data_IF_328583748780
#
_entry.id   IF_328583748780
#
_cell.length_a   1.000
_cell.length_b   1.000
_cell.length_c   1.000
_cell.angle_alpha   90.00
_cell.angle_beta   90.00
_cell.angle_gamma   90.00
#
_symmetry.space_group_name_H-M   'P 1'
#
loop_
_entity.id
_entity.type
_entity.pdbx_description
1 polymer ?
#
# COMPACT_ATOMS: atom_id res chain seq x y z
N UNK A 1 9.70 0.26 0.48
CA UNK A 1 8.21 -0.25 -0.11
C UNK A 1 8.85 -0.33 -1.57
N UNK A 2 8.73 -1.42 -2.22
CA UNK A 2 8.95 -1.49 -3.97
C UNK A 2 7.47 -1.23 -4.33
N UNK A 3 7.24 0.18 -5.17
CA UNK A 3 6.64 0.45 -5.95
C UNK A 3 6.29 -0.35 -7.42
N UNK A 4 5.06 -0.61 -7.88
CA UNK A 4 5.03 -1.28 -9.06
C UNK A 4 4.12 -0.93 -9.94
N UNK A 5 4.37 -1.08 -11.11
CA UNK A 5 2.92 -0.93 -12.52
C UNK A 5 2.20 -2.08 -12.90
N UNK A 6 1.36 -2.19 -13.24
CA UNK A 6 0.80 -3.30 -14.37
C UNK A 6 0.18 -2.58 -15.36
N UNK A 7 0.82 -2.59 -16.70
CA UNK A 7 0.69 -1.96 -17.79
C UNK A 7 -0.40 -3.13 -18.44
N UNK A 8 -1.20 -3.08 -19.12
CA UNK A 8 -2.04 -3.84 -20.21
C UNK A 8 -0.86 -3.54 -21.65
N UNK A 9 -0.26 -4.63 -22.81
CA UNK A 9 0.62 -4.92 -23.56
C UNK A 9 -1.00 -4.99 -24.62
N UNK A 10 -0.02 -4.53 -26.33
CA UNK A 10 -1.27 -3.98 -27.27
C UNK A 10 -1.58 -5.50 -27.79
N UNK A 11 -1.26 -6.53 -27.49
CA UNK A 11 -1.56 -7.58 -27.96
C UNK A 11 -3.41 -8.10 -26.79
N UNK A 12 -3.86 -6.44 -26.12
CA UNK A 12 -4.83 -6.96 -25.46
C UNK A 12 -5.16 -8.15 -25.15
N UNK A 13 -4.16 -8.98 -24.25
CA UNK A 13 -4.31 -9.97 -23.52
C UNK A 13 -3.21 -10.22 -22.60
N UNK A 14 -2.08 -9.81 -22.52
CA UNK A 14 -0.86 -9.83 -21.88
C UNK A 14 -1.00 -8.13 -20.86
N UNK A 15 -0.26 -8.73 -19.65
CA UNK A 15 0.14 -7.79 -19.18
C UNK A 15 1.33 -8.24 -18.03
N UNK A 16 2.37 -6.51 -18.36
CA UNK A 16 3.11 -6.56 -18.14
C UNK A 16 3.41 -6.27 -16.62
N UNK A 17 4.07 -6.71 -15.20
CA UNK A 17 4.51 -6.09 -14.45
C UNK A 17 6.11 -5.51 -14.28
N UNK A 18 5.99 -4.05 -13.69
CA UNK A 18 7.08 -3.69 -14.09
C UNK A 18 7.34 -2.87 -12.52
N UNK A 19 8.40 -2.79 -12.05
CA UNK A 19 9.04 -2.77 -10.46
C UNK A 19 9.76 -1.50 -10.75
N UNK A 20 9.38 -0.68 -9.72
CA UNK A 20 10.62 0.60 -9.69
C UNK A 20 11.58 0.01 -9.04
N UNK A 21 12.82 0.47 -9.30
CA UNK A 21 14.07 0.30 -8.51
C UNK A 21 14.50 1.52 -7.97
N UNK A 22 15.39 1.49 -6.98
CA UNK A 22 15.43 2.60 -5.92
C UNK A 22 16.35 3.81 -7.00
N UNK A 23 16.74 4.50 -6.85
CA UNK A 23 17.74 5.23 -8.02
C UNK A 23 18.70 5.31 -7.02
N UNK A 24 19.29 4.53 -8.10
CA UNK A 24 20.87 3.84 -7.87
C UNK A 24 21.71 5.44 -7.71
N UNK A 25 23.00 5.70 -6.91
CA UNK A 25 23.01 6.60 -6.27
C UNK A 25 24.28 7.55 -7.71
N UNK A 26 24.12 7.45 -8.95
CA UNK A 26 24.88 8.02 -10.22
C UNK A 26 23.37 8.66 -10.68
N UNK A 27 23.15 10.27 -10.35
CA UNK A 27 22.42 10.89 -10.52
C UNK A 27 20.71 10.75 -11.92
N UNK A 28 20.30 9.66 -11.76
CA UNK A 28 18.88 9.80 -11.81
C UNK A 28 18.05 10.32 -10.97
N UNK A 29 17.53 11.48 -11.54
CA UNK A 29 16.34 11.82 -10.97
C UNK A 29 14.94 11.26 -11.20
N UNK A 30 14.70 10.73 -12.13
CA UNK A 30 13.59 9.87 -12.89
C UNK A 30 13.47 8.62 -12.28
N UNK A 31 12.11 8.30 -11.74
CA UNK A 31 11.80 6.64 -11.29
C UNK A 31 11.88 5.55 -12.21
N UNK A 32 12.93 4.83 -12.49
CA UNK A 32 13.53 3.71 -13.25
C UNK A 32 12.58 2.25 -12.86
N UNK A 33 12.23 1.83 -13.78
CA UNK A 33 11.21 0.63 -13.52
C UNK A 33 11.59 -0.39 -14.57
N UNK A 34 11.81 -1.33 -14.44
CA UNK A 34 12.41 -2.47 -15.28
C UNK A 34 10.90 -3.40 -15.43
N UNK A 35 10.86 -4.20 -16.51
CA UNK A 35 9.88 -5.08 -16.37
C UNK A 35 10.43 -6.44 -16.01
N UNK A 36 9.94 -6.95 -14.97
CA UNK A 36 10.31 -8.04 -14.12
C UNK A 36 9.29 -9.35 -14.99
N UNK A 37 8.22 -8.99 -15.43
CA UNK A 37 7.45 -10.41 -16.10
C UNK A 37 5.95 -10.36 -16.50
N UNK A 38 6.12 -10.26 -17.80
CA UNK A 38 4.96 -10.39 -18.62
C UNK A 38 4.10 -11.77 -18.34
N UNK A 39 3.14 -11.63 -18.06
CA UNK A 39 1.94 -12.88 -18.08
C UNK A 39 0.53 -12.52 -19.16
N UNK A 40 0.72 -13.62 -19.68
CA UNK A 40 0.01 -14.30 -20.75
C UNK A 40 -1.41 -14.62 -20.20
N UNK A 41 -2.72 -14.98 -20.79
CA UNK A 41 -4.05 -14.29 -20.74
C UNK A 41 -4.09 -16.03 -18.94
N UNK A 42 -3.35 -16.77 -19.25
CA UNK A 42 -3.18 -17.81 -18.81
C UNK A 42 -2.38 -17.52 -16.98
N UNK A 43 -1.76 -16.85 -17.15
CA UNK A 43 -0.98 -16.25 -15.85
C UNK A 43 -1.70 -15.62 -14.89
N UNK A 44 -2.78 -14.56 -15.70
CA UNK A 44 -3.16 -13.35 -15.04
C UNK A 44 -4.31 -14.04 -13.92
N UNK A 45 -4.42 -15.35 -13.32
CA UNK A 45 -6.13 -15.38 -13.13
C UNK A 45 -5.38 -16.27 -12.09
N UNK A 46 -5.89 -16.43 -10.91
CA UNK A 46 -5.75 -17.79 -9.73
C UNK A 46 -5.68 -18.69 -10.43
N UNK A 47 -4.82 -19.72 -10.67
CA UNK A 47 -4.65 -20.77 -10.83
C UNK A 47 -4.95 -22.14 -10.06
N UNK A 48 -5.40 -23.22 -10.69
CA UNK A 48 -5.56 -24.55 -9.72
C UNK A 48 -4.92 -24.67 -8.87
N UNK A 49 -5.20 -25.89 -8.23
CA UNK A 49 -3.98 -26.06 -6.74
C UNK A 49 -2.94 -26.92 -7.89
N UNK A 50 -3.09 -27.60 -8.71
CA UNK A 50 -2.01 -27.75 -10.21
C UNK A 50 -0.74 -26.60 -10.34
N UNK A 51 -0.77 -25.27 -9.78
CA UNK A 51 0.11 -24.58 -9.78
C UNK A 51 1.49 -25.15 -9.37
N UNK A 52 0.88 -25.41 -7.62
CA UNK A 52 2.30 -25.82 -7.01
C UNK A 52 2.79 -26.65 -7.42
N UNK A 53 2.23 -27.89 -8.10
CA UNK A 53 2.61 -28.92 -8.63
C UNK A 53 3.84 -29.03 -10.37
N UNK A 54 3.30 -27.56 -10.29
CA UNK A 54 4.05 -27.42 -11.68
C UNK A 54 4.67 -26.01 -11.73
N UNK A 55 5.04 -25.12 -10.62
CA UNK A 55 5.79 -23.89 -10.12
C UNK A 55 5.17 -22.92 -11.54
N UNK A 56 3.94 -22.68 -11.98
CA UNK A 56 3.83 -21.63 -12.33
C UNK A 56 3.38 -20.34 -12.32
N UNK A 57 4.27 -19.27 -12.94
CA UNK A 57 3.83 -17.91 -12.76
C UNK A 57 2.59 -17.28 -12.76
N UNK A 58 2.04 -16.70 -11.35
CA UNK A 58 0.78 -15.73 -10.98
C UNK A 58 0.87 -14.96 -11.33
N UNK A 59 0.36 -13.61 -12.04
CA UNK A 59 0.25 -12.15 -11.60
C UNK A 59 -0.02 -12.00 -10.09
N UNK A 60 -0.89 -12.68 -9.55
CA UNK A 60 -1.62 -11.88 -8.35
C UNK A 60 -0.75 -11.82 -6.97
N UNK A 61 0.14 -13.30 -7.57
CA UNK A 61 0.51 -13.60 -6.31
C UNK A 61 2.24 -12.97 -6.11
N UNK A 62 2.79 -12.76 -7.34
CA UNK A 62 3.90 -12.61 -7.64
C UNK A 62 4.21 -10.48 -7.01
N UNK A 63 2.54 -9.98 -7.29
CA UNK A 63 2.18 -8.82 -6.60
C UNK A 63 2.39 -8.97 -5.21
N UNK A 64 1.41 -10.16 -4.39
CA UNK A 64 1.01 -10.41 -3.06
C UNK A 64 3.15 -10.15 -2.50
N UNK A 65 3.54 -10.88 -3.19
CA UNK A 65 5.33 -10.74 -3.08
C UNK A 65 5.91 -9.28 -3.01
N UNK A 66 6.08 -9.15 -4.05
CA UNK A 66 6.26 -7.58 -4.20
C UNK A 66 5.53 -6.75 -2.88
N UNK A 67 4.09 -6.67 -2.39
CA UNK A 67 3.74 -5.89 -1.47
C UNK A 67 4.30 -6.33 -0.13
N UNK A 68 4.69 -7.79 0.18
CA UNK A 68 5.60 -8.39 1.03
C UNK A 68 6.91 -7.83 0.90
N UNK A 69 7.74 -7.40 0.19
CA UNK A 69 8.53 -6.26 -0.02
C UNK A 69 9.98 -7.50 -0.88
N UNK A 70 9.39 -8.43 -0.86
CA UNK A 70 10.39 -9.62 -1.63
C UNK A 70 10.74 -9.28 -3.42
N UNK A 71 11.84 -9.42 -3.58
CA UNK A 71 12.38 -9.15 -4.84
C UNK A 71 11.98 -10.84 -5.69
N UNK A 72 11.01 -10.28 -7.24
CA UNK A 72 10.77 -11.33 -7.33
C UNK A 72 11.99 -11.51 -8.87
N UNK A 73 12.38 -12.87 -8.69
CA UNK A 73 13.43 -13.36 -10.04
C UNK A 73 13.20 -12.80 -11.20
N UNK A 74 14.14 -12.18 -11.80
CA UNK A 74 13.38 -11.57 -13.85
C UNK A 74 13.72 -12.81 -14.40
N UNK A 75 12.72 -13.43 -14.37
CA UNK A 75 12.28 -14.41 -15.74
C UNK A 75 13.11 -14.40 -16.63
N UNK A 76 13.70 -12.82 -17.39
CA UNK A 76 13.84 -12.36 -18.61
C UNK A 76 15.15 -13.31 -18.63
N UNK A 77 15.25 -14.45 -19.24
CA UNK A 77 16.73 -14.91 -19.68
C UNK A 77 16.18 -16.34 -19.82
N UNK A 78 15.83 -17.40 -19.40
CA UNK A 78 15.49 -18.72 -19.55
C UNK A 78 14.39 -18.91 -20.38
N UNK A 79 13.88 -18.81 -21.38
CA UNK A 79 13.34 -20.20 -21.92
C UNK A 79 14.13 -20.71 -23.19
N UNK A 80 15.16 -21.17 -22.96
CA UNK A 80 15.55 -21.83 -23.91
C UNK A 80 16.55 -23.19 -23.14
N UNK A 81 16.38 -23.98 -22.71
CA UNK A 81 16.09 -25.34 -22.22
C UNK A 81 14.97 -26.56 -22.01
N UNK A 82 15.03 -27.02 -23.30
CA UNK A 82 14.48 -28.87 -23.40
C UNK A 82 13.62 -28.93 -22.29
N UNK A 83 12.16 -28.88 -23.28
CA UNK A 83 11.20 -29.49 -22.48
C UNK A 83 10.87 -30.80 -23.22
N UNK A 84 11.55 -31.64 -23.63
CA UNK A 84 11.60 -33.02 -24.31
C UNK A 84 10.42 -33.99 -24.10
N UNK A 85 9.31 -33.54 -24.92
CA UNK A 85 7.99 -34.55 -25.12
C UNK A 85 8.28 -35.27 -25.25
N UNK A 86 7.63 -36.53 -25.38
CA UNK A 86 7.74 -37.84 -25.18
C UNK A 86 6.80 -38.16 -26.61
N UNK A 87 7.19 -38.77 -27.78
CA UNK A 87 6.57 -38.86 -29.00
C UNK A 87 5.49 -39.94 -28.71
N UNK A 88 4.26 -39.75 -29.22
CA UNK A 88 3.40 -40.38 -29.41
C UNK A 88 2.77 -40.54 -30.60
N UNK A 89 3.49 -41.30 -32.03
CA UNK A 89 2.53 -42.25 -33.22
C UNK A 89 2.40 -41.19 -34.39
N UNK A 90 2.57 -40.96 -35.12
CA UNK A 90 2.40 -40.97 -36.29
C UNK A 90 0.64 -40.82 -37.06
N UNK A 91 0.14 -40.10 -37.94
CA UNK A 91 -0.50 -40.24 -38.95
C UNK A 91 0.38 -39.80 -40.26
N UNK A 92 0.78 -40.02 -41.40
CA UNK A 92 1.31 -39.57 -42.36
C UNK A 92 -0.12 -39.24 -43.60
N UNK A 93 -0.22 -38.14 -44.19
CA UNK A 93 -0.42 -37.91 -45.52
C UNK A 93 -0.04 -36.28 -46.21
N UNK A 94 0.20 -36.69 -47.17
CA UNK A 94 1.57 -36.17 -48.30
C UNK A 94 0.45 -34.88 -49.06
N UNK A 95 1.52 -33.93 -49.27
CA UNK A 95 1.77 -33.46 -50.69
C UNK A 95 1.97 -32.07 -50.40
N UNK A 96 3.15 -31.52 -50.86
CA UNK A 96 3.70 -30.71 -52.00
C UNK A 96 3.32 -29.93 -52.57
N UNK A 97 3.51 -28.57 -53.02
CA UNK A 97 4.07 -28.15 -53.84
C UNK A 97 4.75 -26.29 -53.10
N UNK A 98 6.06 -26.24 -54.10
CA UNK A 98 7.01 -25.53 -54.03
C UNK A 98 6.17 -23.84 -54.74
N UNK A 99 7.00 -23.39 -54.79
CA UNK A 99 7.08 -22.16 -54.66
C UNK A 99 8.38 -21.37 -53.93
N UNK A 100 9.56 -20.74 -54.57
CA UNK A 100 10.98 -19.62 -54.30
C UNK A 100 10.18 -18.90 -54.77
N UNK A 101 10.42 -17.36 -53.38
CA UNK A 101 10.43 -16.13 -53.84
C UNK A 101 11.13 -15.64 -52.73
N UNK A 102 12.50 -15.34 -52.96
CA UNK A 102 13.27 -14.24 -52.34
C UNK A 102 12.99 -13.27 -50.81
N UNK A 103 13.87 -13.29 -50.67
CA UNK A 103 13.69 -12.22 -49.26
C UNK A 103 13.52 -10.62 -49.64
N UNK A 104 13.07 -10.05 -48.54
CA UNK A 104 13.11 -9.17 -47.98
C UNK A 104 11.84 -8.63 -46.98
N UNK A 105 12.41 -7.86 -45.46
CA UNK A 105 12.00 -7.05 -44.46
C UNK A 105 11.47 -7.57 -43.56
N UNK A 106 12.59 -7.79 -42.68
CA UNK A 106 12.18 -7.39 -41.32
C UNK A 106 10.84 -6.86 -40.44
N UNK A 107 10.66 -8.13 -39.75
CA UNK A 107 9.26 -8.20 -39.03
C UNK A 107 9.80 -8.06 -38.15
N UNK A 108 10.09 -6.85 -37.41
CA UNK A 108 10.78 -7.04 -35.37
C UNK A 108 9.69 -7.61 -34.57
N UNK A 109 9.97 -8.66 -34.62
CA UNK A 109 9.44 -9.90 -33.52
C UNK A 109 9.77 -9.21 -31.90
N UNK A 110 8.59 -8.82 -30.99
CA UNK A 110 8.70 -8.50 -29.70
C UNK A 110 10.01 -9.25 -28.96
N UNK A 111 11.07 -8.92 -28.44
CA UNK A 111 11.81 -9.23 -27.59
C UNK A 111 12.10 -7.98 -26.28
N UNK A 112 11.06 -8.21 -25.54
CA UNK A 112 11.06 -7.39 -24.18
C UNK A 112 12.02 -7.91 -23.68
N UNK A 113 13.45 -7.67 -24.05
CA UNK A 113 14.80 -7.83 -23.27
C UNK A 113 14.96 -7.02 -22.05
N UNK A 114 15.02 -7.05 -20.57
CA UNK A 114 15.14 -6.48 -19.87
C UNK A 114 14.90 -4.83 -20.29
N UNK A 115 13.66 -4.76 -20.47
CA UNK A 115 13.40 -3.06 -20.87
C UNK A 115 13.43 -2.61 -19.09
N UNK A 116 13.81 -1.01 -19.58
CA UNK A 116 13.87 0.13 -18.36
C UNK A 116 13.24 0.86 -18.74
N UNK A 117 12.20 1.42 -18.25
CA UNK A 117 11.46 2.69 -18.53
C UNK A 117 11.39 3.70 -17.63
N UNK A 118 11.13 5.32 -17.70
CA UNK A 118 10.75 5.94 -16.90
C UNK A 118 9.01 5.99 -17.10
N UNK A 119 8.65 6.55 -15.66
CA UNK A 119 7.32 7.26 -15.29
C UNK A 119 6.63 6.99 -16.21
N UNK A 120 6.79 7.84 -17.21
CA UNK A 120 6.48 9.15 -18.18
C UNK A 120 6.48 7.88 -19.75
N UNK A 121 6.77 6.90 -19.99
CA UNK A 121 6.50 6.34 -21.02
C UNK A 121 5.26 5.13 -20.65
N UNK A 122 4.89 5.27 -19.38
CA UNK A 122 3.46 4.18 -19.44
C UNK A 122 2.48 4.96 -19.92
N UNK A 123 1.83 4.53 -21.14
CA UNK A 123 0.38 5.14 -21.75
C UNK A 123 -0.65 4.72 -20.95
N UNK A 124 -0.75 3.34 -20.57
CA UNK A 124 -1.55 2.68 -20.25
C UNK A 124 -1.18 1.91 -18.93
N UNK A 125 -2.22 2.05 -17.40
CA UNK A 125 -1.44 1.42 -16.29
C UNK A 125 -2.80 1.00 -15.86
N UNK A 126 -3.21 0.00 -14.94
CA UNK A 126 -3.66 -0.76 -14.71
C UNK A 126 -4.05 -1.27 -13.60
N UNK A 127 -4.62 -0.82 -12.45
CA UNK A 127 -4.44 -0.88 -10.78
C UNK A 127 -5.39 -2.52 -10.42
N UNK A 128 -3.86 -3.29 -9.38
CA UNK A 128 -4.38 -4.25 -9.06
C UNK A 128 -6.08 -4.25 -8.39
N UNK A 129 -6.92 -3.15 -8.17
CA UNK A 129 -8.02 -3.38 -7.57
C UNK A 129 -8.55 -3.91 -8.97
N UNK A 130 -8.41 -3.18 -10.02
CA UNK A 130 -9.33 -3.28 -11.56
C UNK A 130 -9.28 -4.52 -11.77
N UNK A 131 -7.58 -5.26 -11.38
CA UNK A 131 -7.39 -6.89 -12.57
C UNK A 131 -8.39 -7.02 -11.31
N UNK A 132 -8.03 -7.37 -9.91
CA UNK A 132 -9.00 -8.55 -9.24
C UNK A 132 -10.93 -7.82 -9.28
N UNK A 133 -10.88 -7.10 -10.17
CA UNK A 133 -12.67 -6.98 -10.49
C UNK A 133 -13.05 -7.65 -11.94
N UNK A 134 -11.76 -7.35 -12.80
CA UNK A 134 -11.67 -8.42 -14.00
C UNK A 134 -11.76 -9.49 -13.83
N UNK A 135 -10.81 -10.20 -12.71
CA UNK A 135 -11.02 -11.77 -12.42
C UNK A 135 -11.94 -12.17 -11.50
N UNK A 136 -12.73 -11.05 -10.67
CA UNK A 136 -14.11 -11.96 -10.18
C UNK A 136 -15.33 -11.87 -11.73
N UNK A 137 -15.11 -10.83 -12.79
CA UNK A 137 -15.86 -11.01 -14.07
C UNK A 137 -15.86 -12.14 -14.09
N UNK A 138 -14.64 -12.27 -14.89
CA UNK A 138 -14.34 -13.61 -15.57
C UNK A 138 -14.81 -15.24 -14.95
N UNK A 139 -14.39 -15.06 -13.41
CA UNK A 139 -14.74 -15.97 -13.12
C UNK A 139 -16.57 -16.39 -12.82
N UNK A 140 -17.35 -15.43 -12.43
CA UNK A 140 -18.82 -14.81 -12.97
C UNK A 140 -19.32 -15.45 -14.00
N UNK A 141 -18.98 -15.24 -15.24
CA UNK A 141 -19.38 -15.73 -16.41
C UNK A 141 -18.89 -16.95 -16.54
N UNK A 142 -18.88 -17.68 -15.74
CA UNK A 142 -19.38 -19.22 -16.53
C UNK A 142 -18.92 -19.36 -17.07
N UNK A 143 -17.73 -19.85 -17.82
CA UNK A 143 -17.03 -20.45 -18.65
C UNK A 143 -16.76 -22.13 -18.20
N UNK A 144 -18.09 -22.84 -18.31
CA UNK A 144 -17.24 -24.54 -18.31
C UNK A 144 -16.69 -24.93 -16.64
N UNK A 145 -16.22 -23.91 -15.83
CA UNK A 145 -15.31 -24.31 -14.65
C UNK A 145 -15.28 -23.27 -13.54
N UNK A 146 -16.39 -23.06 -13.06
CA UNK A 146 -16.49 -22.29 -12.31
C UNK A 146 -16.31 -22.74 -10.40
N UNK A 147 -15.91 -24.01 -10.45
CA UNK A 147 -15.10 -24.59 -9.48
C UNK A 147 -13.39 -24.05 -9.41
N UNK A 148 -13.09 -23.87 -10.61
CA UNK A 148 -11.35 -23.47 -10.74
C UNK A 148 -11.20 -21.86 -10.02
N UNK A 149 -12.50 -21.07 -9.99
CA UNK A 149 -12.10 -19.80 -10.46
C UNK A 149 -12.98 -19.27 -8.91
N UNK A 150 -13.22 -19.65 -7.83
CA UNK A 150 -13.94 -19.77 -6.55
C UNK A 150 -13.38 -18.75 -5.88
N UNK A 151 -11.85 -18.60 -5.70
CA UNK A 151 -11.15 -18.01 -4.95
C UNK A 151 -10.59 -16.60 -6.02
N UNK A 152 -10.98 -16.34 -7.02
CA UNK A 152 -11.33 -14.91 -7.45
C UNK A 152 -12.33 -13.97 -6.94
N UNK A 153 -13.08 -14.44 -6.04
CA UNK A 153 -14.14 -13.73 -5.51
C UNK A 153 -13.75 -13.30 -4.15
N UNK A 154 -13.58 -11.73 -4.27
CA UNK A 154 -13.10 -11.17 -2.82
C UNK A 154 -11.28 -11.02 -2.94
N UNK A 155 -10.50 -11.25 -3.96
CA UNK A 155 -9.37 -11.27 -4.02
C UNK A 155 -8.62 -9.93 -3.86
N UNK A 156 -9.65 -8.87 -4.16
CA UNK A 156 -9.29 -7.57 -4.08
C UNK A 156 -9.29 -7.22 -2.28
N UNK A 157 -10.18 -7.78 -1.90
CA UNK A 157 -10.16 -7.76 -0.13
C UNK A 157 -9.39 -8.64 0.92
N UNK A 158 -8.86 -9.92 -0.21
CA UNK A 158 -7.70 -10.50 0.60
C UNK A 158 -6.79 -10.00 0.12
N UNK A 159 -5.95 -9.17 -0.96
CA UNK A 159 -4.87 -8.38 -1.08
C UNK A 159 -5.00 -7.40 0.09
N UNK A 160 -5.62 -6.53 -0.19
CA UNK A 160 -5.83 -5.31 0.97
C UNK A 160 -5.97 -6.23 2.51
N UNK A 161 -6.44 -7.01 2.86
CA UNK A 161 -6.06 -7.31 4.13
C UNK A 161 -4.69 -7.93 4.50
N UNK A 162 -4.19 -8.88 3.65
CA UNK A 162 -3.14 -9.06 3.71
C UNK A 162 -1.90 -8.13 3.63
N UNK A 163 -2.05 -6.99 3.55
CA UNK A 163 -1.37 -5.51 3.08
C UNK A 163 -1.40 -4.87 4.48
N UNK A 164 -3.23 -5.02 5.19
CA UNK A 164 -3.01 -4.20 6.44
C UNK A 164 -2.78 -5.06 7.42
N UNK A 165 -2.59 -6.64 7.49
CA UNK A 165 -2.20 -6.90 8.85
C UNK A 165 -0.83 -6.64 9.14
N UNK A 166 0.14 -7.00 7.69
CA UNK A 166 1.29 -6.95 7.82
C UNK A 166 2.22 -5.33 7.98
N UNK A 167 0.90 -4.06 7.95
CA UNK A 167 1.11 -2.95 8.28
C UNK A 167 1.25 -2.47 9.76
N UNK A 168 -0.12 -3.52 10.23
CA UNK A 168 -0.35 -3.10 11.48
C UNK A 168 0.76 -3.39 12.48
N UNK A 169 0.79 -2.72 13.68
CA UNK A 169 2.23 -2.78 14.45
C UNK A 169 1.62 -2.26 15.94
N UNK A 170 0.38 -2.70 16.41
CA UNK A 170 -0.02 -2.09 17.69
C UNK A 170 0.52 -2.33 19.21
N UNK A 171 1.36 -3.40 18.99
CA UNK A 171 2.43 -3.73 20.27
C UNK A 171 3.94 -3.37 19.98
N UNK A 172 4.06 -2.44 19.28
CA UNK A 172 5.12 -1.58 18.91
C UNK A 172 5.22 -0.89 19.89
N UNK A 173 6.49 -0.48 20.33
CA UNK A 173 7.01 0.82 20.89
C UNK A 173 6.62 1.94 20.45
N UNK A 174 6.32 3.40 20.85
CA UNK A 174 6.24 4.52 20.20
C UNK A 174 7.31 4.95 19.67
N UNK A 175 7.38 5.92 18.81
CA UNK A 175 8.25 6.29 17.93
C UNK A 175 8.51 7.84 18.74
N UNK A 176 9.06 7.83 19.41
CA UNK A 176 9.03 9.39 19.83
C UNK A 176 10.72 9.98 19.94
N UNK A 177 11.92 9.02 19.24
CA UNK A 177 13.05 9.94 19.57
C UNK A 177 12.95 10.08 18.01
N UNK A 178 12.62 11.44 18.08
CA UNK A 178 12.36 11.82 16.70
C UNK A 178 13.33 13.25 16.35
N UNK A 179 14.06 13.43 17.26
CA UNK A 179 14.65 15.31 17.73
C UNK A 179 16.23 14.87 17.42
N UNK A 180 16.93 15.89 16.76
CA UNK A 180 18.44 16.03 16.91
C UNK A 180 18.92 15.11 15.05
N UNK A 181 19.58 14.33 15.23
CA UNK A 181 19.71 13.20 13.74
C UNK A 181 18.81 12.52 13.53
N UNK A 182 18.11 12.03 14.50
CA UNK A 182 17.05 11.18 13.84
C UNK A 182 15.99 11.47 13.30
N UNK A 183 15.45 12.26 12.54
CA UNK A 183 14.09 12.63 12.00
C UNK A 183 13.72 12.60 11.11
N UNK A 184 12.65 12.12 10.23
CA UNK A 184 12.63 11.38 9.42
C UNK A 184 12.70 11.98 7.66
N UNK A 185 13.25 13.34 7.70
CA UNK A 185 14.08 13.57 6.55
C UNK A 185 15.65 13.11 6.90
N UNK A 186 16.15 12.66 7.51
CA UNK A 186 17.26 12.38 8.32
C UNK A 186 17.91 10.54 7.89
N UNK A 187 18.12 10.33 9.11
CA UNK A 187 18.59 9.02 9.37
C UNK A 187 17.47 8.08 10.74
N UNK A 188 16.37 8.10 10.27
CA UNK A 188 15.54 7.78 10.90
C UNK A 188 15.14 6.08 10.72
N UNK A 189 15.35 5.35 11.22
CA UNK A 189 15.22 3.32 10.61
C UNK A 189 14.21 3.51 10.13
N UNK A 190 12.72 3.52 10.76
CA UNK A 190 11.61 3.46 10.24
C UNK A 190 11.21 4.10 8.87
N UNK A 191 12.16 5.23 8.55
CA UNK A 191 11.76 6.44 7.66
C UNK A 191 10.87 5.51 6.31
N UNK A 192 11.49 4.24 6.12
CA UNK A 192 10.97 3.63 4.48
C UNK A 192 10.27 2.53 5.35
N UNK A 193 9.59 2.36 6.21
CA UNK A 193 9.07 0.92 6.72
C UNK A 193 7.90 1.76 6.26
N UNK A 194 6.47 0.93 5.92
CA UNK A 194 5.27 0.94 5.69
C UNK A 194 4.95 1.59 6.86
N UNK A 195 4.14 2.87 7.27
CA UNK A 195 3.40 3.36 8.25
C UNK A 195 2.29 2.78 8.62
N UNK A 196 2.21 2.62 9.84
CA UNK A 196 1.03 1.73 10.42
C UNK A 196 -0.68 2.32 10.37
N UNK A 197 -1.59 2.01 9.51
CA UNK A 197 -2.74 2.62 9.26
C UNK A 197 -3.69 3.11 10.44
N UNK A 198 -3.59 2.80 11.79
CA UNK A 198 -4.29 3.02 12.79
C UNK A 198 -3.17 3.57 13.80
N UNK A 199 -1.83 3.50 14.22
CA UNK A 199 -1.45 4.72 15.05
C UNK A 199 -2.01 6.08 15.09
N UNK A 200 -1.42 6.67 16.19
CA UNK A 200 -1.36 8.08 16.35
C UNK A 200 -0.56 8.29 15.78
N UNK A 201 -0.82 10.14 15.25
CA UNK A 201 0.31 10.81 14.70
C UNK A 201 0.12 12.06 15.40
N UNK A 202 1.42 12.37 15.63
CA UNK A 202 1.44 13.76 16.38
C UNK A 202 2.52 14.54 15.83
N UNK A 203 1.79 15.97 14.96
CA UNK A 203 2.90 16.60 14.88
C UNK A 203 2.76 18.47 15.86
N UNK A 204 4.03 18.29 15.30
CA UNK A 204 4.04 20.57 15.94
C UNK A 204 4.49 20.42 17.12
N UNK A 205 4.73 19.11 17.74
CA UNK A 205 5.16 18.68 19.28
C UNK A 205 6.48 20.12 19.22
N UNK A 206 7.28 19.87 18.66
CA UNK A 206 8.48 20.54 18.30
C UNK A 206 8.32 21.67 17.71
N UNK A 207 7.57 22.35 17.30
CA UNK A 207 7.19 23.78 16.42
C UNK A 207 8.44 24.96 17.17
N UNK A 208 9.12 25.29 16.30
CA UNK A 208 9.94 26.15 16.74
C UNK A 208 9.63 27.68 17.08
N UNK A 209 8.05 27.96 16.87
CA UNK A 209 6.64 29.10 17.46
C UNK A 209 6.52 28.37 19.06
N UNK A 210 6.64 29.28 20.03
CA UNK A 210 6.03 28.74 21.23
C UNK A 210 5.20 28.02 21.27
N UNK A 211 5.67 26.63 22.42
CA UNK A 211 5.29 25.18 22.13
C UNK A 211 4.09 25.47 23.30
N UNK A 212 3.73 26.33 23.66
CA UNK A 212 2.75 26.22 24.51
C UNK A 212 1.54 27.40 24.03
N UNK A 213 1.65 28.10 22.93
CA UNK A 213 0.76 28.73 22.08
C UNK A 213 0.16 27.99 21.09
N UNK A 214 0.90 27.48 20.19
CA UNK A 214 0.22 26.75 18.80
C UNK A 214 0.00 25.44 19.24
N UNK A 215 -1.21 24.92 18.37
CA UNK A 215 -2.16 23.90 18.69
C UNK A 215 -1.39 22.67 18.32
N UNK A 216 -0.97 21.57 18.95
CA UNK A 216 -0.22 20.41 18.44
C UNK A 216 -1.64 19.62 17.49
N UNK A 217 -0.90 18.68 16.95
CA UNK A 217 -2.52 18.29 15.57
C UNK A 217 -1.92 16.73 16.43
N UNK A 218 -3.36 15.99 16.07
CA UNK A 218 -3.13 14.94 16.49
C UNK A 218 -4.44 14.08 15.28
N UNK A 219 -3.66 13.00 14.72
CA UNK A 219 -4.51 12.42 13.15
C UNK A 219 -4.81 11.25 14.19
N UNK A 220 -5.98 10.58 14.27
CA UNK A 220 -6.22 9.25 14.01
C UNK A 220 -6.13 7.92 13.20
N UNK A 221 -5.03 7.78 12.91
CA UNK A 221 -4.79 7.24 11.84
C UNK A 221 -4.05 7.74 10.52
N UNK A 222 -4.22 7.05 9.16
CA UNK A 222 -3.64 7.49 8.32
C UNK A 222 -4.85 8.26 7.74
N UNK A 223 -6.39 7.71 7.76
CA UNK A 223 -7.04 8.12 7.37
C UNK A 223 -7.57 9.62 7.56
N UNK A 224 -7.21 9.91 9.13
CA UNK A 224 -7.37 11.05 9.59
C UNK A 224 -6.23 12.33 9.02
N UNK A 225 -5.00 11.89 8.77
CA UNK A 225 -3.94 12.65 7.98
C UNK A 225 -4.52 13.43 6.67
N UNK A 226 -4.87 12.17 6.00
CA UNK A 226 -5.36 12.14 4.52
C UNK A 226 -6.64 12.88 4.58
N UNK A 227 -7.68 12.82 5.37
CA UNK A 227 -9.00 14.06 5.72
C UNK A 227 -8.32 15.08 5.89
N UNK A 228 -7.35 15.68 6.82
CA UNK A 228 -7.39 16.71 6.98
C UNK A 228 -6.48 17.64 5.79
N UNK A 229 -5.45 16.45 5.17
CA UNK A 229 -4.59 17.17 4.09
C UNK A 229 -5.08 17.42 2.78
N UNK A 230 -6.18 16.87 2.71
CA UNK A 230 -6.79 16.60 1.29
C UNK A 230 -8.08 17.48 0.84
N UNK A 231 -8.22 18.09 2.31
CA UNK A 231 -9.85 19.27 2.70
C UNK A 231 -9.76 20.05 1.50
N UNK A 232 -10.79 20.24 0.71
CA UNK A 232 -11.33 20.88 -0.56
C UNK A 232 -10.43 22.44 -0.72
N UNK A 233 -10.36 22.69 0.51
CA UNK A 233 -9.90 24.53 0.94
C UNK A 233 -8.38 24.18 1.02
N UNK A 234 -7.55 23.26 0.97
CA UNK A 234 -6.30 23.13 1.16
C UNK A 234 -5.49 22.67 -0.26
N UNK A 235 -5.06 23.59 -1.24
CA UNK A 235 -4.44 23.45 -2.10
C UNK A 235 -2.96 23.54 -1.98
N UNK A 236 -1.94 22.80 -1.93
CA UNK A 236 -0.55 22.52 -1.53
C UNK A 236 -0.03 21.66 -2.37
N UNK A 237 1.02 21.36 -2.26
CA UNK A 237 1.99 20.12 -3.23
C UNK A 237 1.99 19.31 -1.97
N UNK A 238 1.67 19.09 -1.02
CA UNK A 238 1.34 18.07 0.26
C UNK A 238 0.30 17.63 -0.08
N UNK A 239 -0.49 18.65 -0.68
CA UNK A 239 -2.53 17.59 -0.78
C UNK A 239 -2.36 16.75 -1.82
N UNK A 240 -1.49 17.46 -2.95
CA UNK A 240 -1.44 16.74 -4.41
C UNK A 240 -0.77 14.93 -4.19
N UNK A 241 0.40 15.34 -3.14
CA UNK A 241 1.29 13.44 -2.56
C UNK A 241 0.20 13.35 -1.65
N UNK A 242 -0.48 13.61 -0.70
CA UNK A 242 -1.39 12.72 -0.14
C UNK A 242 -2.59 12.20 -0.68
N UNK A 243 -3.17 13.20 -2.00
CA UNK A 243 -4.05 12.48 -2.60
C UNK A 243 -3.47 11.47 -3.71
N UNK A 244 -2.43 11.07 -3.96
CA UNK A 244 -1.66 10.37 -5.11
C UNK A 244 -1.22 9.18 -4.17
N UNK A 245 -0.84 9.20 -3.09
CA UNK A 245 -0.42 8.11 -1.92
C UNK A 245 -1.63 7.33 -1.44
N UNK A 246 -3.01 8.52 -1.26
CA UNK A 246 -4.54 8.17 -0.64
C UNK A 246 -4.49 6.75 -2.01
N UNK A 247 -5.05 7.23 -2.75
CA UNK A 247 -5.12 6.61 -4.36
C UNK A 247 -4.20 5.42 -5.03
N UNK A 248 -3.20 5.40 -4.31
CA UNK A 248 -2.07 4.55 -4.38
C UNK A 248 -2.42 3.38 -3.44
N UNK A 249 -3.05 3.36 -2.10
CA UNK A 249 -3.46 2.58 -1.13
C UNK A 249 -4.69 2.03 -1.59
N UNK A 250 -6.06 3.07 -1.77
CA UNK A 250 -6.88 2.49 -2.28
C UNK A 250 -7.13 1.72 -4.01
N UNK A 251 -6.21 1.93 -4.43
CA UNK A 251 -6.08 0.78 -5.91
C UNK A 251 -5.31 -0.09 -6.38
N UNK A 252 -4.19 0.09 -5.22
CA UNK A 252 -3.01 -0.84 -5.92
C UNK A 252 -2.78 -1.41 -4.25
N UNK A 253 -3.36 -1.53 -2.96
CA UNK A 253 -2.93 -1.50 -1.56
C UNK A 253 -1.31 -1.62 -1.24
N UNK A 254 -0.86 -0.09 -1.58
CA UNK A 254 0.50 0.36 -1.35
C UNK A 254 0.35 1.21 -0.31
N UNK A 255 0.94 0.99 0.58
CA UNK A 255 0.79 1.30 2.31
C UNK A 255 1.90 2.47 2.07
N UNK A 256 1.62 3.57 2.43
CA UNK A 256 2.87 4.70 2.77
C UNK A 256 3.60 4.54 3.77
N UNK A 257 4.77 5.11 3.30
CA UNK A 257 6.04 4.80 4.63
C UNK A 257 5.75 6.14 5.63
N UNK A 258 6.43 5.96 6.87
CA UNK A 258 6.77 7.15 7.02
C UNK A 258 7.17 8.20 6.86
N UNK A 259 8.22 8.39 6.18
CA UNK A 259 8.94 9.04 5.45
C UNK A 259 7.73 9.79 4.76
N UNK A 260 6.98 9.74 3.82
CA UNK A 260 5.95 9.83 3.22
C UNK A 260 5.09 10.75 3.85
N UNK A 261 4.21 9.75 4.85
CA UNK A 261 3.40 10.90 5.97
C UNK A 261 4.39 12.28 6.30
N UNK A 262 5.41 12.73 7.23
CA UNK A 262 6.22 13.10 7.60
C UNK A 262 6.23 14.33 6.63
N UNK A 263 5.97 14.05 5.45
CA UNK A 263 6.36 14.87 4.19
C UNK A 263 4.94 15.82 4.42
N UNK A 264 3.81 14.43 3.65
CA UNK A 264 2.56 15.32 3.44
C UNK A 264 1.87 15.89 4.98
N UNK A 265 2.31 15.88 6.70
CA UNK A 265 2.06 16.52 7.56
C UNK A 265 3.07 17.85 7.69
N UNK A 266 4.08 18.00 6.56
CA UNK A 266 4.99 18.88 6.70
C UNK A 266 5.97 19.03 7.83
N UNK A 267 6.09 17.84 8.72
CA UNK A 267 6.76 17.94 10.01
C UNK A 267 7.30 16.27 10.63
N UNK A 268 9.31 17.06 10.10
CA UNK A 268 10.21 15.92 10.11
C UNK A 268 10.25 15.43 11.41
N UNK A 269 9.61 16.00 12.43
CA UNK A 269 9.69 15.16 14.17
C UNK A 269 8.64 15.09 14.43
N UNK A 270 7.50 14.37 13.50
CA UNK A 270 6.31 14.01 14.12
C UNK A 270 6.42 12.58 15.21
N UNK A 271 5.87 12.49 16.06
CA UNK A 271 5.94 11.26 16.85
C UNK A 271 4.76 10.16 16.35
N UNK A 272 4.43 9.19 16.32
CA UNK A 272 4.26 8.33 16.40
C UNK A 272 3.38 7.26 17.13
N UNK A 273 2.14 6.81 17.69
CA UNK A 273 1.97 5.79 18.74
C UNK A 273 1.23 4.34 18.13
N UNK A 274 1.84 3.27 18.43
CA UNK A 274 0.87 2.38 17.91
C UNK A 274 -0.17 1.97 18.76
N UNK A 275 -0.92 2.77 19.95
CA UNK A 275 -2.08 2.08 20.16
C UNK A 275 -2.53 3.76 21.06
N UNK A 276 -3.59 3.70 21.47
CA UNK A 276 -4.29 4.54 22.37
C UNK A 276 -3.45 4.73 23.94
N UNK A 277 -3.20 3.83 24.63
CA UNK A 277 -2.82 3.76 25.57
C UNK A 277 -1.23 4.58 25.35
N UNK A 278 -0.29 3.94 24.91
CA UNK A 278 1.12 4.75 25.00
C UNK A 278 1.10 6.34 24.42
N UNK A 279 0.11 6.41 24.09
CA UNK A 279 -0.26 8.16 23.59
C UNK A 279 -0.67 8.73 25.15
N UNK A 280 -1.76 8.24 25.36
CA UNK A 280 -2.43 8.83 26.91
C UNK A 280 -1.39 9.08 27.72
N UNK A 281 -0.33 7.83 28.14
CA UNK A 281 0.88 7.52 28.93
C UNK A 281 2.11 8.41 28.91
N UNK A 282 2.43 8.79 27.28
CA UNK A 282 3.38 9.92 27.11
C UNK A 282 2.89 11.37 27.14
N UNK A 283 1.69 11.28 27.40
CA UNK A 283 0.97 12.83 27.00
C UNK A 283 0.96 13.06 28.96
N UNK A 284 0.11 12.05 29.91
CA UNK A 284 0.90 12.07 30.97
C UNK A 284 2.01 12.44 31.74
N UNK A 285 3.11 11.60 31.26
CA UNK A 285 4.64 12.07 31.64
C UNK A 285 4.96 13.32 31.13
N UNK A 286 4.28 13.81 29.47
CA UNK A 286 4.82 14.43 29.70
C UNK A 286 4.28 16.37 29.90
N UNK A 287 3.06 15.53 30.50
CA UNK A 287 2.23 17.08 31.28
C UNK A 287 2.98 17.37 32.76
N UNK A 288 3.37 16.35 33.52
CA UNK A 288 3.96 16.16 35.10
C UNK A 288 5.37 16.97 34.56
N UNK A 289 6.17 16.45 33.45
CA UNK A 289 7.66 16.99 33.49
C UNK A 289 7.58 18.18 32.91
N UNK A 290 6.01 18.36 32.49
CA UNK A 290 5.86 20.20 31.52
C UNK A 290 7.19 20.92 30.37
N UNK A 291 7.95 19.85 30.17
CA UNK A 291 9.07 20.06 29.58
C UNK A 291 8.49 20.46 28.18
N UNK A 292 7.64 19.45 27.32
CA UNK A 292 7.68 19.31 26.15
C UNK A 292 5.92 20.09 25.85
N UNK A 293 5.29 18.91 27.11
CA UNK A 293 3.43 19.58 26.52
C UNK A 293 3.12 19.60 27.73
N UNK A 294 2.35 20.76 28.16
CA UNK A 294 1.88 21.36 29.30
C UNK A 294 0.59 20.46 29.04
N UNK A 295 -0.53 20.46 30.31
CA UNK A 295 -1.75 20.36 30.55
C UNK A 295 -2.76 21.54 29.55
N UNK A 296 -2.62 22.68 29.57
CA UNK A 296 -2.86 23.80 28.53
C UNK A 296 -2.77 23.96 27.49
N UNK A 297 -1.64 23.22 27.30
CA UNK A 297 -1.24 23.20 25.47
C UNK A 297 -2.56 23.04 24.78
N UNK A 298 -2.83 23.92 23.71
CA UNK A 298 -3.88 23.48 22.53
C UNK A 298 -3.49 22.26 22.07
N UNK A 299 -4.14 21.16 21.36
CA UNK A 299 -4.55 20.38 20.27
C UNK A 299 -5.98 20.56 19.84
N UNK A 300 -5.29 20.15 18.06
CA UNK A 300 -6.24 19.78 17.13
C UNK A 300 -6.72 18.30 16.83
N UNK A 301 -7.51 17.96 17.23
CA UNK A 301 -7.89 16.80 17.06
C UNK A 301 -8.45 16.07 15.19
N UNK A 302 -7.89 15.43 14.47
CA UNK A 302 -8.46 15.32 13.12
C UNK A 302 -8.61 13.37 12.88
N UNK A 303 -9.88 13.60 12.51
CA UNK A 303 -10.42 11.95 12.80
C UNK A 303 -11.66 11.90 11.27
N UNK A 304 -10.79 10.96 10.82
CA UNK A 304 -12.12 10.29 9.57
C UNK A 304 -13.64 9.65 9.91
N UNK A 305 -14.43 10.30 9.79
CA UNK A 305 -15.57 9.90 10.21
C UNK A 305 -16.45 8.58 9.69
N UNK A 306 -15.84 8.56 8.19
CA UNK A 306 -16.85 7.68 7.29
C UNK A 306 -15.72 6.34 7.53
N UNK A 307 -14.42 6.15 7.79
CA UNK A 307 -13.79 5.51 8.54
C UNK A 307 -13.75 4.86 9.47
N UNK A 308 -14.17 5.41 10.48
CA UNK A 308 -14.34 4.94 11.90
C UNK A 308 -15.41 4.14 11.98
N UNK A 309 -16.56 4.12 10.81
CA UNK A 309 -17.43 3.40 10.51
C UNK A 309 -17.38 2.04 9.65
N UNK A 310 -16.63 1.92 9.13
CA UNK A 310 -16.69 0.95 8.28
C UNK A 310 -15.64 -0.28 8.27
N UNK A 311 -14.90 -0.71 9.30
CA UNK A 311 -13.78 -1.56 9.25
C UNK A 311 -14.54 -3.03 9.99
N UNK A 312 -16.05 -3.09 10.54
CA UNK A 312 -16.59 -4.08 10.78
C UNK A 312 -17.50 -5.19 9.69
N UNK A 313 -16.51 -5.45 9.27
CA UNK A 313 -17.29 -6.72 8.31
C UNK A 313 -16.62 -7.61 7.66
N UNK A 314 -16.48 -9.05 8.95
CA UNK A 314 -15.74 -9.86 8.34
C UNK A 314 -15.66 -11.18 9.53
N UNK A 315 -16.56 -11.83 8.74
CA UNK A 315 -17.19 -13.56 10.24
C UNK A 315 -16.53 -14.30 10.27
N UNK A 316 -15.14 -13.92 10.79
CA UNK A 316 -13.78 -14.89 10.87
C UNK A 316 -12.85 -14.89 12.10
N UNK A 317 -12.51 -15.34 12.48
CA UNK A 317 -11.79 -15.94 14.42
C UNK A 317 -10.23 -15.19 13.72
N UNK A 318 -10.37 -13.67 12.59
CA UNK A 318 -9.03 -12.72 12.30
C UNK A 318 -9.73 -11.39 13.66
N UNK A 319 -10.87 -12.01 14.42
CA UNK A 319 -11.14 -10.36 14.32
C UNK A 319 -10.39 -9.54 15.39
N UNK A 320 -9.77 -10.48 16.52
CA UNK A 320 -8.80 -9.53 17.22
C UNK A 320 -7.83 -8.35 17.00
N UNK A 321 -7.43 -8.58 15.42
CA UNK A 321 -6.18 -6.91 15.64
C UNK A 321 -7.43 -6.36 14.94
N UNK A 322 -8.16 -6.47 13.86
CA UNK A 322 -9.34 -5.29 13.04
C UNK A 322 -10.21 -4.73 14.29
N UNK A 323 -11.00 -5.55 15.47
CA UNK A 323 -11.59 -4.91 16.26
C UNK A 323 -10.83 -4.62 17.08
N UNK A 324 -9.60 -3.98 16.90
CA UNK A 324 -8.75 -3.25 17.59
C UNK A 324 -8.90 -1.57 16.91
N UNK A 325 -9.23 -1.89 15.69
CA UNK A 325 -9.86 -0.23 14.97
C UNK A 325 -10.52 0.53 15.58
N UNK A 326 -11.33 -0.12 16.47
CA UNK A 326 -12.25 0.50 17.28
C UNK A 326 -11.45 2.14 17.50
N UNK A 327 -11.26 2.99 17.13
CA UNK A 327 -11.21 4.44 17.13
C UNK A 327 -12.42 4.82 16.39
N UNK A 328 -13.53 4.22 16.29
CA UNK A 328 -14.73 4.23 15.01
C UNK A 328 -16.02 5.04 15.58
N UNK A 329 -16.16 4.50 16.80
CA UNK A 329 -16.99 4.92 17.81
C UNK A 329 -16.93 6.49 18.71
N UNK A 330 -16.19 7.34 18.15
CA UNK A 330 -15.87 8.04 18.70
C UNK A 330 -16.62 9.44 18.40
N UNK A 331 -18.16 9.41 17.99
CA UNK A 331 -19.28 10.59 17.11
C UNK A 331 -20.17 10.91 18.52
N UNK A 332 -20.56 9.67 18.77
CA UNK A 332 -21.78 9.81 19.71
C UNK A 332 -22.07 10.17 21.09
N UNK A 333 -20.93 9.29 21.33
CA UNK A 333 -20.55 9.61 22.97
C UNK A 333 -19.83 10.01 23.39
N UNK A 334 -18.72 10.40 23.41
CA UNK A 334 -17.44 11.19 23.34
C UNK A 334 -17.38 12.44 22.58
N UNK A 335 -17.24 13.50 23.24
CA UNK A 335 -16.65 14.78 22.85
C UNK A 335 -16.05 15.23 22.00
N UNK A 336 -15.66 14.55 21.13
CA UNK A 336 -14.64 14.55 20.37
C UNK A 336 -15.18 14.49 19.01
N UNK A 337 -14.96 15.78 18.37
CA UNK A 337 -15.27 16.13 16.81
C UNK A 337 -13.92 16.57 15.98
N UNK A 338 -14.14 16.08 15.17
CA UNK A 338 -12.85 16.48 13.67
C UNK A 338 -12.79 18.05 13.90
N UNK A 339 -11.65 18.38 13.62
CA UNK A 339 -11.15 19.61 13.71
C UNK A 339 -11.29 20.22 15.00
N UNK A 340 -11.79 19.30 16.42
CA UNK A 340 -12.09 20.45 17.07
C UNK A 340 -10.76 20.59 17.86
N UNK A 341 -10.70 22.27 18.33
CA UNK A 341 -9.46 22.13 19.06
C UNK A 341 -9.73 21.96 21.11
N UNK A 342 -8.83 21.25 21.63
CA UNK A 342 -9.24 21.06 23.17
C UNK A 342 -7.54 21.23 23.45
N UNK A 343 -6.99 21.04 25.30
CA UNK A 343 -6.47 21.30 25.58
C UNK A 343 -5.62 19.55 25.80
N UNK A 344 -4.42 19.32 25.45
CA UNK A 344 -3.97 18.39 25.66
C UNK A 344 -4.44 17.24 26.78
N UNK A 345 -4.52 18.09 28.21
CA UNK A 345 -4.86 17.44 29.43
C UNK A 345 -6.29 16.90 29.37
N UNK A 346 -7.33 17.73 28.35
CA UNK A 346 -8.79 17.09 27.99
C UNK A 346 -8.81 16.21 27.50
N UNK A 347 -8.22 16.44 26.65
CA UNK A 347 -8.11 15.06 25.27
C UNK A 347 -7.78 13.92 26.23
N UNK A 348 -6.86 14.02 26.27
CA UNK A 348 -5.79 12.29 27.34
C UNK A 348 -7.14 11.96 28.18
N UNK A 349 -7.88 12.99 28.85
CA UNK A 349 -8.91 12.46 30.34
C UNK A 349 -9.99 11.98 29.31
N UNK A 350 -10.25 12.05 28.17
CA UNK A 350 -11.63 11.79 27.48
C UNK A 350 -11.26 10.86 26.42
N UNK A 351 -9.50 10.26 26.10
CA UNK A 351 -9.45 8.98 25.93
C UNK A 351 -9.35 7.84 26.52
N UNK A 352 -8.88 8.29 28.00
CA UNK A 352 -8.80 7.27 29.18
C UNK A 352 -10.44 6.94 29.41
N UNK A 353 -11.36 7.57 29.38
CA UNK A 353 -12.40 7.14 29.81
C UNK A 353 -13.32 6.11 28.63
N UNK A 354 -12.67 6.46 27.33
CA UNK A 354 -13.33 5.26 25.92
C UNK A 354 -12.79 4.40 26.19
N UNK A 355 -11.39 4.36 26.84
CA UNK A 355 -10.97 2.99 27.06
C UNK A 355 -11.33 2.08 27.93
N UNK A 356 -11.53 2.97 29.25
CA UNK A 356 -12.71 2.34 30.55
C UNK A 356 -13.68 1.24 30.08
N UNK A 357 -14.50 2.22 28.98
CA UNK A 357 -15.31 1.94 28.77
C UNK A 357 -15.90 0.77 27.68
N UNK A 358 -14.74 0.42 27.14
CA UNK A 358 -14.55 -0.65 26.31
C UNK A 358 -13.84 -1.96 26.55
N UNK A 359 -12.91 -1.56 27.23
CA UNK A 359 -12.04 -3.03 28.88
C UNK A 359 -13.18 -3.43 29.35
#
# INVERSE_FOLDING_TARGET
MTNFICEPLDDGTSIALWVQHAPSARNTTEEDFTCVRVYGSRDQYPLTPDRYVKNRPNLFLDIVDLLDGNSIETDVGQSSANVEYPAAEADEQTQTSDSEHTSDSTSNSNSISKAVRTRGDFTRTITVKALCQKAAHSAADGSGNARRFKDARGLWQRVNEHTLVRALKVDDEPIIDVRKTHNWKRNQPYKTHSANPVAWYVSQVYSRSNIQKNPIQIYAGLHGIFAATTSPDVNSEQADIARSLREQWDNNALMPTYQQIAEIVADSNMLVFHNTQSLITWIREQMRAQEVVAAPTPCVLHIDPEFAQSWIVGDSQHDSALQALNVAKLDDETELRDGQTMTVGHYANVLEQYIKQRS
#
